data_IF_278865494821
#
_entry.id   IF_278865494821
#
_cell.length_a   1.000
_cell.length_b   1.000
_cell.length_c   1.000
_cell.angle_alpha   90.00
_cell.angle_beta   90.00
_cell.angle_gamma   90.00
#
_symmetry.space_group_name_H-M   'P 1'
#
loop_
_entity.id
_entity.type
_entity.pdbx_description
1 polymer ?
#
# COMPACT_ATOMS: atom_id res chain seq x y z
N UNK A 1 38.53 6.83 74.19
CA UNK A 1 39.32 6.95 72.71
C UNK A 1 38.18 5.63 71.53
N UNK A 2 37.70 5.83 70.94
CA UNK A 2 36.88 4.62 70.27
C UNK A 2 37.95 3.98 68.87
N UNK A 3 38.16 3.17 68.35
CA UNK A 3 38.89 2.85 67.14
C UNK A 3 38.15 2.74 66.19
N UNK A 4 38.54 3.91 65.06
CA UNK A 4 37.66 3.70 63.34
C UNK A 4 38.25 2.07 62.65
N UNK A 5 37.35 1.53 62.83
CA UNK A 5 37.58 0.50 61.50
C UNK A 5 37.64 0.77 60.17
N UNK A 6 38.58 0.97 59.34
CA UNK A 6 38.51 1.22 58.20
C UNK A 6 38.03 0.01 57.18
N UNK A 7 36.77 0.57 56.79
CA UNK A 7 35.85 -0.68 55.76
C UNK A 7 37.14 -0.44 54.11
N UNK A 8 37.56 -1.26 54.27
CA UNK A 8 37.55 -1.23 52.70
C UNK A 8 36.40 -1.34 51.75
N UNK A 9 35.83 -0.44 50.46
CA UNK A 9 35.21 -0.57 49.64
C UNK A 9 35.93 -1.12 48.28
N UNK A 10 35.67 -2.57 48.16
CA UNK A 10 35.75 -3.58 46.99
C UNK A 10 34.64 -3.08 45.80
N UNK A 11 35.47 -2.02 45.36
CA UNK A 11 34.27 -1.72 43.80
C UNK A 11 34.31 -2.66 42.70
N UNK A 12 33.34 -3.93 42.89
CA UNK A 12 33.52 -4.70 42.08
C UNK A 12 33.11 -3.87 40.54
N UNK A 13 33.68 -3.61 39.53
CA UNK A 13 33.41 -2.95 38.19
C UNK A 13 32.31 -4.31 37.14
N UNK A 14 31.62 -4.07 37.29
CA UNK A 14 30.81 -4.95 36.57
C UNK A 14 30.67 -4.56 34.92
N UNK A 15 31.88 -5.38 34.22
CA UNK A 15 31.79 -5.16 32.81
C UNK A 15 31.03 -5.75 31.99
N UNK A 16 29.85 -4.93 31.55
CA UNK A 16 28.60 -5.49 30.41
C UNK A 16 28.98 -5.21 29.70
N UNK A 17 29.09 -6.71 28.52
CA UNK A 17 29.89 -6.91 27.92
C UNK A 17 28.19 -6.85 27.23
N UNK A 18 27.73 -5.87 26.33
CA UNK A 18 26.74 -5.52 25.29
C UNK A 18 27.02 -6.82 24.10
N UNK A 19 26.38 -7.67 24.36
CA UNK A 19 26.81 -8.67 22.55
C UNK A 19 25.53 -7.77 21.51
N UNK A 20 25.92 -7.28 21.01
CA UNK A 20 24.57 -6.50 19.76
C UNK A 20 25.03 -7.99 18.90
N UNK A 21 23.61 -8.61 19.28
CA UNK A 21 23.03 -9.36 18.15
C UNK A 21 22.87 -8.90 16.83
N UNK A 22 23.81 -8.60 15.79
CA UNK A 22 23.20 -8.21 14.99
C UNK A 22 22.52 -9.33 14.11
N UNK A 23 21.27 -9.69 14.81
CA UNK A 23 20.29 -10.66 13.84
C UNK A 23 20.03 -9.79 12.38
N UNK A 24 21.22 -10.56 11.33
CA UNK A 24 20.68 -10.34 9.76
C UNK A 24 19.03 -10.94 9.78
N UNK A 25 18.08 -9.91 9.56
CA UNK A 25 17.00 -10.15 8.92
C UNK A 25 16.83 -10.44 7.74
N UNK A 26 17.52 -11.41 7.51
CA UNK A 26 17.12 -12.44 5.77
C UNK A 26 15.62 -11.97 5.74
N UNK A 27 15.31 -10.85 4.77
CA UNK A 27 14.45 -10.35 4.27
C UNK A 27 13.71 -11.99 3.69
N UNK A 28 12.84 -12.93 3.99
CA UNK A 28 12.10 -13.64 3.83
C UNK A 28 11.29 -13.29 2.87
N UNK A 29 11.67 -13.25 1.37
CA UNK A 29 10.64 -12.60 0.26
C UNK A 29 9.51 -13.37 0.38
N UNK A 30 8.48 -13.33 1.02
CA UNK A 30 7.34 -14.29 0.85
C UNK A 30 6.72 -13.38 -0.10
N UNK A 31 7.00 -14.54 -2.05
CA UNK A 31 6.19 -14.29 -2.72
C UNK A 31 4.96 -14.75 -2.73
N UNK A 32 4.10 -13.77 -2.50
CA UNK A 32 2.68 -14.34 -2.27
C UNK A 32 1.97 -13.96 -4.03
N UNK A 33 1.15 -14.34 -4.74
CA UNK A 33 0.06 -13.95 -5.47
C UNK A 33 -0.66 -13.22 -4.79
N UNK A 34 -1.36 -12.56 -5.57
CA UNK A 34 -2.57 -11.40 -5.52
C UNK A 34 -3.27 -11.27 -6.81
N UNK A 35 -4.19 -11.06 -6.62
CA UNK A 35 -5.37 -10.61 -8.10
C UNK A 35 -5.80 -9.31 -7.66
N UNK A 36 -6.06 -8.15 -8.22
CA UNK A 36 -6.63 -6.85 -8.39
C UNK A 36 -8.26 -7.50 -9.16
N UNK A 37 -9.46 -6.78 -8.92
CA UNK A 37 -10.62 -6.96 -9.09
C UNK A 37 -11.89 -5.85 -9.39
N UNK A 38 -12.35 -5.32 -10.17
CA UNK A 38 -13.36 -4.72 -10.36
C UNK A 38 -14.98 -5.50 -10.84
N UNK A 39 -15.48 -4.22 -10.80
CA UNK A 39 -17.09 -5.27 -11.52
C UNK A 39 -17.03 -5.41 -12.96
N UNK A 40 -15.79 -5.01 -13.51
CA UNK A 40 -15.18 -5.42 -15.40
C UNK A 40 -15.50 -7.27 -15.19
N UNK A 41 -15.02 -7.42 -14.13
CA UNK A 41 -14.75 -9.44 -13.93
C UNK A 41 -16.12 -9.93 -13.77
N UNK A 42 -17.27 -9.08 -14.20
CA UNK A 42 -18.15 -9.63 -13.76
C UNK A 42 -18.71 -10.99 -12.76
N UNK A 43 -19.31 -11.67 -12.17
CA UNK A 43 -19.44 -12.62 -11.24
C UNK A 43 -18.16 -13.82 -11.06
N UNK A 44 -17.30 -13.36 -9.92
CA UNK A 44 -16.33 -14.19 -9.35
C UNK A 44 -17.15 -15.71 -8.77
N UNK A 45 -16.28 -16.83 -9.70
CA UNK A 45 -16.46 -18.15 -8.90
C UNK A 45 -15.59 -17.90 -7.68
N UNK A 46 -15.59 -17.16 -6.00
CA UNK A 46 -14.79 -17.26 -5.44
C UNK A 46 -14.61 -18.69 -4.23
N UNK A 47 -14.95 -19.88 -5.26
CA UNK A 47 -15.18 -21.03 -4.62
C UNK A 47 -13.66 -21.56 -5.62
N UNK A 48 -13.34 -21.12 -7.04
CA UNK A 48 -12.78 -21.65 -7.63
C UNK A 48 -11.19 -20.87 -7.08
N UNK A 49 -11.40 -19.42 -7.31
CA UNK A 49 -10.65 -18.47 -6.81
C UNK A 49 -9.71 -19.30 -5.20
N UNK A 50 -10.47 -19.55 -4.47
CA UNK A 50 -9.89 -19.84 -3.54
C UNK A 50 -8.76 -21.32 -3.48
N UNK A 51 -9.04 -22.21 -4.48
CA UNK A 51 -8.55 -23.23 -5.08
C UNK A 51 -6.55 -22.76 -5.27
N UNK A 52 -6.83 -21.48 -5.97
CA UNK A 52 -5.09 -21.64 -5.87
C UNK A 52 -4.33 -21.55 -4.47
N UNK A 53 -3.61 -22.15 -4.26
CA UNK A 53 -2.82 -22.33 -3.09
C UNK A 53 -1.77 -21.03 -2.89
N UNK A 54 -1.11 -20.56 -3.40
CA UNK A 54 -0.55 -19.09 -3.66
C UNK A 54 -0.91 -17.97 -3.56
N UNK A 55 -2.36 -17.62 -3.95
CA UNK A 55 -2.90 -16.67 -3.84
C UNK A 55 -3.28 -16.70 -2.26
N UNK A 56 -2.81 -15.30 -1.90
CA UNK A 56 -2.54 -14.21 -0.33
C UNK A 56 -3.90 -13.76 -0.60
N UNK A 57 -3.98 -12.14 -1.68
CA UNK A 57 -4.51 -11.45 -1.31
C UNK A 57 -5.65 -10.92 -2.49
N UNK A 58 -6.00 -9.79 -2.47
CA UNK A 58 -7.05 -9.39 -3.71
C UNK A 58 -6.87 -7.72 -3.31
N UNK A 59 -7.19 -7.23 -4.23
CA UNK A 59 -7.04 -5.65 -4.19
C UNK A 59 -8.37 -5.58 -4.78
N UNK A 60 -9.78 -4.46 -4.75
CA UNK A 60 -11.01 -4.47 -4.99
C UNK A 60 -11.07 -3.16 -5.43
N UNK A 61 -11.32 -2.81 -6.98
CA UNK A 61 -11.75 -1.38 -7.25
C UNK A 61 -13.24 -1.24 -5.88
N UNK A 62 -12.88 -0.28 -5.27
CA UNK A 62 -13.57 0.84 -4.42
C UNK A 62 -14.61 1.62 -5.34
N UNK A 63 -13.86 2.29 -5.69
CA UNK A 63 -14.15 3.80 -6.06
C UNK A 63 -13.54 4.22 -7.24
N UNK A 64 -13.96 5.13 -8.01
CA UNK A 64 -13.52 6.21 -8.99
C UNK A 64 -13.79 7.33 -9.43
N UNK A 65 -12.90 8.14 -9.41
CA UNK A 65 -13.63 9.66 -10.01
C UNK A 65 -13.95 10.37 -8.30
N UNK A 66 -15.18 11.37 -8.54
CA UNK A 66 -15.31 11.74 -7.45
C UNK A 66 -17.04 11.18 -6.75
N UNK A 67 -17.93 10.17 -7.43
CA UNK A 67 -18.77 10.11 -7.26
C UNK A 67 -19.10 8.52 -7.52
N UNK A 68 -18.39 7.48 -8.07
CA UNK A 68 -18.34 6.71 -8.72
C UNK A 68 -18.52 5.65 -7.47
N UNK A 69 -19.11 4.44 -7.13
CA UNK A 69 -19.06 3.33 -6.56
C UNK A 69 -18.72 2.22 -7.08
N UNK A 70 -17.92 1.27 -6.91
CA UNK A 70 -17.95 0.16 -7.90
C UNK A 70 -19.37 -0.76 -7.32
N UNK A 71 -19.86 -1.53 -8.01
CA UNK A 71 -21.48 -1.57 -7.64
C UNK A 71 -20.83 -3.53 -7.00
N UNK A 72 -20.10 -3.89 -7.39
CA UNK A 72 -19.47 -5.13 -6.65
C UNK A 72 -18.46 -4.86 -5.53
N UNK A 73 -17.76 -3.89 -5.08
CA UNK A 73 -16.95 -3.64 -3.96
C UNK A 73 -17.39 -4.33 -2.84
N UNK A 74 -18.82 -4.86 -2.33
CA UNK A 74 -18.96 -5.25 -0.90
C UNK A 74 -18.99 -6.22 -1.21
N UNK A 75 -19.89 -6.84 -2.28
CA UNK A 75 -20.26 -8.42 -2.80
C UNK A 75 -18.57 -8.90 -2.74
N UNK A 76 -17.82 -8.44 -3.49
CA UNK A 76 -16.42 -8.99 -3.34
C UNK A 76 -15.63 -8.80 -2.26
N UNK A 77 -15.30 -7.72 -1.49
CA UNK A 77 -15.02 -7.25 -0.32
C UNK A 77 -15.35 -8.65 0.65
N UNK A 78 -16.87 -9.01 0.65
CA UNK A 78 -17.30 -9.93 2.04
C UNK A 78 -17.26 -11.28 1.20
N UNK A 79 -16.83 -11.94 -0.25
CA UNK A 79 -16.55 -12.91 -0.51
C UNK A 79 -15.19 -13.44 -0.31
N UNK A 80 -14.38 -12.48 -0.94
CA UNK A 80 -12.66 -12.36 -0.40
C UNK A 80 -12.40 -13.09 1.03
N UNK A 81 -13.26 -12.60 1.68
CA UNK A 81 -12.48 -12.20 2.89
C UNK A 81 -13.10 -13.90 3.83
N UNK A 82 -14.32 -14.17 3.37
CA UNK A 82 -14.87 -15.36 3.78
C UNK A 82 -14.08 -16.57 3.00
N UNK A 83 -13.15 -16.11 2.03
CA UNK A 83 -11.97 -17.38 1.69
C UNK A 83 -10.62 -17.59 2.40
N UNK A 84 -10.67 -16.28 3.46
CA UNK A 84 -9.54 -16.11 4.15
C UNK A 84 -8.42 -15.40 2.96
N UNK A 85 -8.31 -14.29 2.11
CA UNK A 85 -7.76 -13.45 1.35
C UNK A 85 -8.01 -12.43 2.00
N UNK A 86 -6.53 -11.93 2.15
CA UNK A 86 -6.40 -10.23 2.77
C UNK A 86 -6.75 -9.38 1.86
N UNK A 87 -7.64 -8.18 2.25
CA UNK A 87 -8.11 -7.95 1.24
C UNK A 87 -7.74 -5.83 1.06
N UNK A 88 -7.50 -5.95 0.12
CA UNK A 88 -7.11 -3.87 0.12
C UNK A 88 -7.92 -3.41 -0.88
N UNK A 89 -8.00 -2.03 -0.73
CA UNK A 89 -9.10 -1.61 -2.08
C UNK A 89 -8.06 -0.75 -2.80
N UNK A 90 -8.53 0.08 -4.12
CA UNK A 90 -8.30 0.77 -4.82
C UNK A 90 -9.33 1.85 -5.55
N UNK A 91 -8.88 3.24 -5.34
CA UNK A 91 -9.06 4.30 -5.79
C UNK A 91 -8.72 4.50 -7.29
N UNK A 92 -9.86 4.31 -8.92
CA UNK A 92 -9.36 5.64 -10.11
C UNK A 92 -9.42 6.64 -10.35
N UNK A 93 -8.00 6.92 -10.06
CA UNK A 93 -8.13 8.37 -9.80
C UNK A 93 -8.35 9.07 -11.57
N UNK A 94 -9.43 10.33 -11.63
CA UNK A 94 -9.69 10.70 -12.47
C UNK A 94 -9.26 12.17 -12.55
N UNK A 95 -8.54 12.63 -13.82
CA UNK A 95 -8.52 13.93 -13.83
C UNK A 95 -9.39 14.95 -14.30
N UNK A 96 -10.78 14.42 -13.99
CA UNK A 96 -11.94 15.18 -14.33
C UNK A 96 -13.21 15.77 -13.04
N UNK A 97 -12.26 15.13 -11.46
CA UNK A 97 -12.83 15.47 -10.47
C UNK A 97 -11.77 16.18 -9.58
N UNK A 98 -11.87 17.20 -8.99
CA UNK A 98 -11.25 17.30 -7.59
C UNK A 98 -10.48 16.31 -6.79
N UNK A 99 -9.19 16.37 -6.67
CA UNK A 99 -9.06 15.32 -4.96
C UNK A 99 -9.65 15.19 -3.69
N UNK A 100 -9.88 16.11 -3.18
CA UNK A 100 -10.87 16.27 -2.50
C UNK A 100 -11.89 15.59 -2.59
N UNK A 101 -13.12 15.72 -3.78
CA UNK A 101 -14.14 14.64 -4.14
C UNK A 101 -13.29 13.05 -4.21
N UNK A 102 -12.65 12.76 -4.54
CA UNK A 102 -12.14 11.70 -5.08
C UNK A 102 -11.64 10.87 -3.05
N UNK A 103 -11.32 11.53 -2.36
CA UNK A 103 -10.68 11.56 -1.14
C UNK A 103 -12.21 11.17 -0.36
N UNK A 104 -13.21 12.12 -0.51
CA UNK A 104 -13.93 11.66 0.51
C UNK A 104 -14.86 10.33 -0.09
N UNK A 105 -15.00 10.28 -1.53
CA UNK A 105 -15.85 9.31 -2.14
C UNK A 105 -15.31 8.07 -1.97
N UNK A 106 -13.78 7.81 -1.53
CA UNK A 106 -13.04 6.55 -1.35
C UNK A 106 -13.14 6.52 0.38
N UNK A 107 -12.80 7.43 1.43
CA UNK A 107 -12.92 6.91 2.89
C UNK A 107 -14.47 6.70 3.05
N UNK A 108 -15.10 6.90 2.51
CA UNK A 108 -16.78 7.06 2.94
C UNK A 108 -17.36 5.98 2.32
N UNK A 109 -16.82 5.23 1.56
CA UNK A 109 -17.03 3.79 0.55
C UNK A 109 -16.46 2.67 1.51
N UNK A 110 -15.05 3.39 1.80
CA UNK A 110 -14.07 2.34 2.28
C UNK A 110 -13.71 2.15 3.69
N UNK A 111 -14.41 1.62 4.58
CA UNK A 111 -13.76 1.53 6.20
C UNK A 111 -12.09 1.07 6.31
N UNK A 112 -11.60 2.41 7.21
CA UNK A 112 -10.40 1.55 7.48
C UNK A 112 -10.27 0.25 8.32
N UNK A 113 -11.51 -0.34 9.53
CA UNK A 113 -11.20 -1.15 10.10
C UNK A 113 -11.50 -2.84 9.08
N UNK A 114 -11.87 -2.68 7.72
CA UNK A 114 -12.38 -3.86 6.83
C UNK A 114 -11.13 -3.75 5.89
N UNK A 115 -9.91 -3.44 6.10
CA UNK A 115 -8.24 -2.97 5.51
C UNK A 115 -7.72 -4.13 5.34
N UNK A 116 -7.18 -5.18 5.44
CA UNK A 116 -5.78 -5.54 5.44
C UNK A 116 -4.34 -4.90 4.82
N UNK A 117 -4.83 -4.71 3.92
CA UNK A 117 -3.52 -3.84 3.29
C UNK A 117 -3.67 -2.72 2.88
N UNK A 118 -3.11 -1.99 2.55
CA UNK A 118 -2.65 -0.46 2.46
C UNK A 118 -3.53 0.27 0.99
N UNK A 119 -4.16 1.51 1.17
CA UNK A 119 -4.92 1.70 -0.25
C UNK A 119 -4.16 1.56 -1.05
N UNK A 120 -4.54 2.01 -2.58
CA UNK A 120 -3.99 1.63 -3.91
C UNK A 120 -5.01 2.73 -4.40
N UNK A 121 -3.95 3.89 -5.15
CA UNK A 121 -4.61 5.11 -5.95
C UNK A 121 -3.79 4.44 -7.34
N UNK A 122 -4.88 4.43 -8.11
CA UNK A 122 -4.96 3.82 -9.27
C UNK A 122 -4.53 4.86 -10.61
N UNK A 123 -3.40 5.14 -10.99
CA UNK A 123 -3.06 6.23 -11.70
C UNK A 123 -2.77 5.99 -13.59
N UNK A 124 -3.97 6.06 -14.13
CA UNK A 124 -3.28 5.73 -15.57
C UNK A 124 -4.18 6.53 -16.69
N UNK A 125 -4.70 8.06 -16.35
CA UNK A 125 -4.88 9.34 -16.92
C UNK A 125 -4.47 10.03 -17.04
N UNK A 126 -4.26 11.15 -17.92
CA UNK A 126 -3.32 12.32 -17.68
C UNK A 126 -3.95 13.46 -18.87
N UNK A 127 -5.58 13.51 -18.95
CA UNK A 127 -5.90 14.40 -19.86
C UNK A 127 -6.28 15.76 -19.68
N UNK A 128 -6.74 15.98 -18.63
CA UNK A 128 -6.84 17.39 -18.40
C UNK A 128 -5.73 18.55 -17.25
N UNK A 129 -4.79 17.27 -17.10
CA UNK A 129 -3.43 17.91 -16.34
C UNK A 129 -2.38 18.56 -16.90
N UNK A 130 -1.70 18.55 -16.72
CA UNK A 130 -0.07 18.83 -16.47
C UNK A 130 0.50 17.43 -16.20
N UNK A 131 1.99 16.96 -16.04
CA UNK A 131 2.29 15.84 -15.46
C UNK A 131 2.94 15.98 -14.18
N UNK A 132 2.80 17.77 -13.83
CA UNK A 132 3.36 18.16 -12.62
C UNK A 132 1.51 18.20 -11.53
N UNK A 133 0.80 19.13 -12.05
CA UNK A 133 -0.71 18.76 -11.47
C UNK A 133 -0.55 17.51 -11.34
N UNK A 134 -0.48 16.52 -12.51
CA UNK A 134 -1.35 14.94 -11.42
C UNK A 134 -0.16 14.76 -10.62
N UNK A 135 0.87 14.63 -10.76
CA UNK A 135 2.28 14.20 -9.45
C UNK A 135 1.79 14.96 -7.94
N UNK A 136 1.59 16.54 -8.18
CA UNK A 136 1.05 17.46 -7.14
C UNK A 136 -0.64 17.24 -6.63
N UNK A 137 -1.59 16.42 -7.15
CA UNK A 137 -2.73 15.66 -7.33
C UNK A 137 -2.95 14.66 -6.63
N UNK A 138 -1.70 13.06 -7.09
CA UNK A 138 -1.54 12.01 -6.37
C UNK A 138 -0.93 11.80 -4.84
N UNK A 139 0.40 13.19 -5.16
CA UNK A 139 0.79 13.30 -3.60
C UNK A 139 -0.09 14.06 -2.31
N UNK A 140 -1.51 14.93 -2.82
CA UNK A 140 -2.16 15.46 -1.61
C UNK A 140 -3.17 14.67 -1.58
N UNK A 141 -3.87 13.53 -2.48
CA UNK A 141 -4.13 12.22 -2.52
C UNK A 141 -3.50 11.36 -1.41
N UNK A 142 -2.56 10.92 -1.35
CA UNK A 142 -1.55 10.04 -1.00
C UNK A 142 -1.20 10.24 0.59
N UNK A 143 -1.05 11.93 0.64
CA UNK A 143 -1.35 12.38 2.10
C UNK A 143 -2.75 11.99 3.05
N UNK A 144 -3.56 12.42 2.07
CA UNK A 144 -5.06 12.45 3.08
C UNK A 144 -5.17 11.24 3.22
N UNK A 145 -4.90 10.12 2.32
CA UNK A 145 -4.77 8.25 2.37
C UNK A 145 -3.92 8.32 3.79
N UNK A 146 -2.97 8.62 3.75
CA UNK A 146 -2.10 8.33 5.00
C UNK A 146 -2.45 8.41 6.10
N UNK A 147 -3.50 9.81 6.49
CA UNK A 147 -3.73 10.22 7.60
C UNK A 147 -4.83 9.35 8.44
N UNK A 148 -5.79 9.01 7.14
CA UNK A 148 -6.68 8.23 7.68
C UNK A 148 -6.56 6.60 7.62
N UNK A 149 -5.75 6.17 6.99
CA UNK A 149 -5.57 4.60 6.97
C UNK A 149 -4.14 4.74 8.03
N UNK A 150 -3.31 5.14 8.39
CA UNK A 150 -1.81 4.95 9.08
C UNK A 150 -0.77 5.01 8.30
N UNK A 151 -0.89 4.66 6.97
CA UNK A 151 0.34 4.07 6.33
C UNK A 151 0.21 4.62 4.48
N UNK A 152 1.10 4.95 4.37
CA UNK A 152 1.49 5.70 2.88
C UNK A 152 0.93 4.83 1.75
N UNK A 153 -0.37 5.02 1.02
CA UNK A 153 -1.08 4.37 -0.39
C UNK A 153 0.21 3.69 -1.27
N UNK A 154 0.02 3.07 -2.24
CA UNK A 154 0.69 2.23 -3.20
C UNK A 154 0.12 3.08 -4.27
N UNK A 155 1.19 3.36 -5.15
CA UNK A 155 0.64 4.13 -6.04
C UNK A 155 0.65 2.94 -7.43
N UNK A 156 -0.28 2.60 -8.11
CA UNK A 156 0.14 1.91 -9.64
C UNK A 156 -0.19 2.57 -10.31
N UNK A 157 0.75 1.99 -11.43
CA UNK A 157 0.10 2.66 -13.09
C UNK A 157 0.90 1.71 -13.81
N UNK A 158 0.98 2.03 -14.91
CA UNK A 158 1.89 1.22 -15.96
C UNK A 158 3.49 1.91 -16.46
N UNK A 159 4.26 0.88 -17.16
CA UNK A 159 5.56 1.59 -16.96
C UNK A 159 5.71 2.82 -18.13
N UNK A 160 4.68 2.84 -18.80
CA UNK A 160 4.97 3.73 -20.04
C UNK A 160 4.88 5.02 -19.51
N UNK A 161 3.20 4.87 -18.48
CA UNK A 161 2.61 6.19 -18.17
C UNK A 161 3.61 6.89 -17.02
N UNK A 162 4.16 6.15 -15.97
CA UNK A 162 5.06 6.09 -15.00
C UNK A 162 6.44 7.24 -15.89
N UNK A 163 6.97 6.62 -16.71
CA UNK A 163 8.12 7.03 -16.85
C UNK A 163 7.72 8.73 -17.94
N UNK A 164 6.25 8.68 -18.66
CA UNK A 164 6.24 10.10 -19.13
C UNK A 164 5.85 10.82 -18.04
N UNK A 165 5.02 10.39 -16.98
CA UNK A 165 4.19 11.43 -16.12
C UNK A 165 4.60 11.39 -14.64
N UNK A 166 5.34 10.55 -14.62
CA UNK A 166 5.09 9.87 -13.01
C UNK A 166 6.69 9.91 -12.17
N UNK A 167 7.37 9.31 -13.06
CA UNK A 167 8.90 9.88 -12.90
C UNK A 167 9.56 11.04 -12.49
N UNK A 168 10.44 10.79 -11.20
CA UNK A 168 10.95 11.89 -10.56
C UNK A 168 10.02 12.71 -9.93
N UNK A 169 9.11 12.83 -9.82
CA UNK A 169 7.71 13.25 -9.22
C UNK A 169 7.02 12.72 -7.57
N UNK A 170 7.47 11.71 -7.98
CA UNK A 170 7.05 10.73 -6.73
C UNK A 170 7.80 9.91 -5.93
N UNK A 171 9.42 10.30 -5.40
CA UNK A 171 10.36 9.50 -4.97
C UNK A 171 10.07 9.35 -3.90
N UNK A 172 8.75 9.35 -3.26
CA UNK A 172 9.02 8.60 -1.88
C UNK A 172 7.58 7.60 -1.47
N UNK A 173 7.00 7.15 -2.74
CA UNK A 173 5.71 6.08 -2.83
C UNK A 173 6.10 4.75 -3.13
N UNK A 174 5.51 4.06 -2.53
CA UNK A 174 5.31 2.60 -3.01
C UNK A 174 5.07 2.71 -3.88
N UNK A 175 4.98 2.11 -5.24
CA UNK A 175 5.07 1.38 -7.01
C UNK A 175 4.40 0.03 -7.47
N UNK A 176 3.56 0.32 -8.03
CA UNK A 176 3.12 -1.18 -8.18
C UNK A 176 3.08 -0.92 -9.92
N UNK A 177 4.03 -1.32 -10.52
CA UNK A 177 4.26 -1.13 -11.80
C UNK A 177 3.32 -2.10 -12.37
N UNK A 178 2.31 -1.83 -13.53
CA UNK A 178 1.90 -2.54 -14.58
C UNK A 178 2.89 -2.83 -15.26
N UNK A 179 3.86 -4.31 -15.68
CA UNK A 179 4.12 -4.68 -17.00
C UNK A 179 3.90 -5.87 -17.49
N UNK A 180 3.58 -6.06 -18.93
CA UNK A 180 3.07 -7.16 -19.14
C UNK A 180 3.92 -7.75 -20.25
N UNK A 181 5.10 -7.48 -19.98
CA UNK A 181 6.35 -8.61 -20.26
C UNK A 181 6.81 -9.07 -19.61
N UNK A 182 7.88 -10.50 -20.07
CA UNK A 182 8.93 -11.54 -19.28
C UNK A 182 9.76 -10.51 -18.29
N UNK A 183 9.87 -9.25 -18.80
CA UNK A 183 10.55 -8.43 -17.79
C UNK A 183 10.42 -7.79 -17.01
N UNK A 184 11.56 -7.50 -16.25
CA UNK A 184 10.84 -6.67 -14.59
C UNK A 184 10.57 -5.20 -15.12
N UNK A 185 10.35 -4.27 -14.90
CA UNK A 185 9.59 -2.93 -15.39
C UNK A 185 11.03 -1.79 -16.11
N UNK A 186 11.49 -1.44 -16.61
CA UNK A 186 12.25 -0.36 -16.99
C UNK A 186 11.52 0.65 -16.74
N UNK A 187 11.85 1.26 -14.99
CA UNK A 187 11.24 2.68 -14.69
C UNK A 187 12.53 3.73 -14.61
N UNK A 188 11.87 4.97 -14.88
CA UNK A 188 13.23 5.96 -14.62
C UNK A 188 13.41 6.60 -13.34
N UNK A 189 13.97 6.08 -12.65
CA UNK A 189 14.25 6.67 -11.12
C UNK A 189 15.67 7.64 -11.13
N UNK A 190 15.70 8.20 -10.21
CA UNK A 190 16.46 9.43 -9.93
C UNK A 190 17.94 8.67 -9.55
#
# INVERSE_FOLDING_TARGET
MPQFKSFSLLLITLLFITLSSCSSHTATTCYGDGIDISHHQGDINWKKVARYKNLQFVYIKATEGGTYQDPKYQHNLKQARRRGLKVGSYHFMRTTSSVWLQFLNFVSHVPHKKQDLVPVIDVEECKNWTSQQLADSVNLMSQLLERVYGQKPIIYTGQNFYNKHLSNRLPQHPLWIACYNNTPPAINEP
#
